data_IF_480425246561
#
_entry.id   IF_480425246561
#
_cell.length_a   1.000
_cell.length_b   1.000
_cell.length_c   1.000
_cell.angle_alpha   90.00
_cell.angle_beta   90.00
_cell.angle_gamma   90.00
#
_symmetry.space_group_name_H-M   'P 1'
#
loop_
_entity.id
_entity.type
_entity.pdbx_description
1 polymer ?
#
# COMPACT_ATOMS: atom_id res chain seq x y z
N UNK A 1 -68.91 -34.63 -16.23
CA UNK A 1 -67.47 -33.59 -15.82
C UNK A 1 -66.86 -33.61 -17.29
N UNK A 2 -66.68 -32.21 -17.71
CA UNK A 2 -65.93 -32.33 -19.05
C UNK A 2 -64.32 -32.80 -18.41
N UNK A 3 -63.68 -33.35 -19.26
CA UNK A 3 -62.18 -33.88 -19.23
C UNK A 3 -61.11 -32.36 -19.57
N UNK A 4 -60.06 -31.99 -18.25
CA UNK A 4 -59.39 -31.01 -18.04
C UNK A 4 -58.57 -31.65 -19.59
N UNK A 5 -58.55 -29.81 -20.39
CA UNK A 5 -57.55 -29.95 -21.72
C UNK A 5 -56.08 -29.84 -21.95
N UNK A 6 -55.64 -30.74 -22.91
CA UNK A 6 -53.87 -31.31 -22.67
C UNK A 6 -53.62 -29.99 -22.87
N UNK A 7 -53.69 -28.77 -23.36
CA UNK A 7 -53.18 -27.68 -23.77
C UNK A 7 -52.89 -26.79 -22.75
N UNK A 8 -52.17 -27.20 -21.88
CA UNK A 8 -51.76 -26.32 -20.70
C UNK A 8 -50.08 -26.22 -21.11
N UNK A 9 -49.86 -25.05 -21.99
CA UNK A 9 -48.89 -24.36 -22.64
C UNK A 9 -47.71 -24.26 -21.47
N UNK A 10 -46.68 -25.24 -21.52
CA UNK A 10 -45.47 -24.38 -20.63
C UNK A 10 -45.18 -23.39 -21.06
N UNK A 11 -45.29 -22.20 -19.66
CA UNK A 11 -44.41 -20.84 -19.55
C UNK A 11 -43.19 -21.00 -20.06
N UNK A 12 -43.23 -20.65 -21.25
CA UNK A 12 -41.98 -20.39 -22.35
C UNK A 12 -40.78 -19.27 -21.14
N UNK A 13 -39.89 -19.05 -20.93
CA UNK A 13 -38.74 -18.64 -20.44
C UNK A 13 -38.80 -17.70 -19.11
N UNK A 14 -38.27 -18.78 -18.19
CA UNK A 14 -37.35 -18.54 -16.88
C UNK A 14 -36.97 -17.24 -17.81
N UNK A 15 -36.75 -15.89 -17.15
CA UNK A 15 -36.15 -14.77 -17.87
C UNK A 15 -34.57 -15.42 -17.19
N UNK A 16 -33.88 -15.26 -18.81
CA UNK A 16 -32.44 -15.17 -18.54
C UNK A 16 -32.22 -13.62 -18.09
N UNK A 17 -31.59 -14.03 -16.83
CA UNK A 17 -31.17 -12.87 -16.20
C UNK A 17 -29.99 -12.44 -16.87
N UNK A 18 -30.45 -11.24 -18.21
CA UNK A 18 -28.98 -10.79 -19.03
C UNK A 18 -27.99 -10.00 -17.58
N UNK A 19 -27.18 -11.24 -17.92
CA UNK A 19 -26.22 -10.81 -16.73
C UNK A 19 -25.34 -9.39 -17.39
N UNK A 20 -25.85 -8.22 -16.95
CA UNK A 20 -25.21 -7.57 -17.45
C UNK A 20 -23.39 -7.45 -16.85
N UNK A 21 -22.74 -6.72 -17.94
CA UNK A 21 -21.11 -6.85 -17.42
C UNK A 21 -20.71 -5.64 -16.51
N UNK A 22 -19.86 -6.56 -15.58
CA UNK A 22 -20.13 -5.45 -14.57
C UNK A 22 -19.22 -4.51 -14.80
N UNK A 23 -19.62 -2.92 -13.69
CA UNK A 23 -19.19 -1.75 -13.78
C UNK A 23 -17.36 -1.92 -13.67
N UNK A 24 -16.61 -1.21 -14.49
CA UNK A 24 -15.43 -0.83 -13.67
C UNK A 24 -15.01 -0.29 -12.08
N UNK A 25 -13.81 -0.49 -11.52
CA UNK A 25 -13.57 0.02 -10.28
C UNK A 25 -13.51 1.71 -10.54
N UNK A 26 -14.27 2.25 -9.71
CA UNK A 26 -13.55 3.84 -9.33
C UNK A 26 -12.40 3.83 -9.15
N UNK A 27 -11.76 5.05 -10.34
CA UNK A 27 -10.45 5.65 -10.17
C UNK A 27 -9.74 5.21 -11.05
N UNK A 28 -10.19 3.50 -11.36
CA UNK A 28 -8.98 3.13 -12.41
C UNK A 28 -9.17 4.03 -13.92
N UNK A 29 -7.95 3.61 -13.99
CA UNK A 29 -7.86 4.32 -15.70
C UNK A 29 -8.24 3.44 -17.04
N UNK A 30 -9.04 3.79 -18.03
CA UNK A 30 -9.64 3.37 -18.99
C UNK A 30 -8.72 2.46 -19.89
N UNK A 31 -7.41 2.52 -20.00
CA UNK A 31 -6.43 1.64 -20.33
C UNK A 31 -6.32 0.60 -20.03
N UNK A 32 -6.65 0.85 -18.13
CA UNK A 32 -6.29 -0.70 -17.70
C UNK A 32 -7.16 -1.40 -17.75
N UNK A 33 -8.72 -0.78 -17.29
CA UNK A 33 -9.78 -2.27 -17.14
C UNK A 33 -10.62 -2.44 -19.01
N UNK A 34 -10.20 -1.79 -19.68
CA UNK A 34 -10.59 -1.91 -21.18
C UNK A 34 -9.95 -3.14 -21.57
N UNK A 35 -8.78 -2.99 -21.47
CA UNK A 35 -8.06 -4.49 -21.62
C UNK A 35 -8.43 -5.85 -21.25
N UNK A 36 -8.73 -5.35 -19.22
CA UNK A 36 -9.34 -6.63 -19.20
C UNK A 36 -10.08 -7.11 -19.33
N UNK A 37 -11.69 -6.31 -19.58
CA UNK A 37 -12.77 -6.59 -19.91
C UNK A 37 -12.63 -7.61 -21.54
N UNK A 38 -11.56 -7.45 -22.27
CA UNK A 38 -11.39 -8.51 -23.48
C UNK A 38 -10.15 -9.46 -23.18
N UNK A 39 -10.14 -10.18 -22.13
CA UNK A 39 -9.12 -10.90 -21.67
C UNK A 39 -10.03 -12.75 -21.25
N UNK A 40 -9.77 -13.55 -21.62
CA UNK A 40 -10.29 -14.83 -21.66
C UNK A 40 -10.51 -14.90 -19.47
N UNK A 41 -11.33 -15.85 -19.21
CA UNK A 41 -11.13 -16.18 -17.59
C UNK A 41 -9.91 -16.80 -17.17
N UNK A 42 -9.22 -17.41 -17.74
CA UNK A 42 -7.63 -18.12 -17.78
C UNK A 42 -6.89 -17.12 -17.32
N UNK A 43 -6.58 -15.50 -18.36
CA UNK A 43 -5.78 -14.99 -18.11
C UNK A 43 -6.16 -13.61 -17.15
N UNK A 44 -7.34 -13.65 -17.23
CA UNK A 44 -7.69 -12.94 -15.71
C UNK A 44 -7.81 -13.46 -14.49
N UNK A 45 -6.95 -15.11 -13.97
CA UNK A 45 -7.14 -16.04 -12.98
C UNK A 45 -5.34 -15.48 -12.87
N UNK A 46 -4.79 -15.81 -14.18
CA UNK A 46 -3.11 -15.18 -14.37
C UNK A 46 -2.76 -13.59 -13.68
N UNK A 47 -3.79 -13.05 -14.28
CA UNK A 47 -3.15 -11.30 -14.19
C UNK A 47 -3.61 -11.18 -12.03
N UNK A 48 -4.91 -12.00 -11.96
CA UNK A 48 -4.88 -11.95 -10.16
C UNK A 48 -3.83 -12.42 -9.13
N UNK A 49 -3.54 -13.77 -9.88
CA UNK A 49 -2.03 -14.31 -9.15
C UNK A 49 -0.71 -13.18 -8.98
N UNK A 50 -0.83 -12.34 -10.57
CA UNK A 50 0.15 -11.71 -10.51
C UNK A 50 -0.13 -10.40 -9.81
N UNK A 51 -1.32 -10.06 -9.57
CA UNK A 51 -1.80 -8.53 -8.99
C UNK A 51 -1.06 -8.87 -7.14
N UNK A 52 -1.52 -10.16 -7.33
CA UNK A 52 -1.46 -10.63 -5.49
C UNK A 52 0.33 -10.54 -5.14
N UNK A 53 0.60 -11.27 -6.04
CA UNK A 53 2.54 -11.33 -6.38
C UNK A 53 2.76 -9.73 -5.90
N UNK A 54 2.44 -8.92 -7.32
CA UNK A 54 2.61 -7.34 -7.22
C UNK A 54 2.81 -6.56 -5.88
N UNK A 55 1.69 -6.78 -5.60
CA UNK A 55 1.14 -6.61 -4.13
C UNK A 55 1.96 -6.88 -3.32
N UNK A 56 2.46 -7.91 -2.36
CA UNK A 56 3.03 -8.21 -2.01
C UNK A 56 4.66 -8.09 -1.94
N UNK A 57 4.80 -8.04 -3.49
CA UNK A 57 6.52 -7.07 -3.80
C UNK A 57 6.63 -5.65 -3.00
N UNK A 58 5.40 -4.92 -3.45
CA UNK A 58 5.15 -3.27 -3.48
C UNK A 58 5.31 -3.82 -1.73
N UNK A 59 4.65 -4.26 -0.86
CA UNK A 59 4.47 -3.72 0.34
C UNK A 59 5.23 -4.94 1.36
N UNK A 60 6.35 -5.25 0.57
CA UNK A 60 7.34 -5.72 1.78
C UNK A 60 7.51 -5.11 2.51
N UNK A 61 8.23 -4.76 3.90
CA UNK A 61 9.63 -4.65 4.53
C UNK A 61 10.55 -3.58 3.59
N UNK A 62 10.87 -2.17 4.23
CA UNK A 62 11.98 -2.03 3.59
C UNK A 62 13.05 -2.27 4.06
N UNK A 63 14.18 -3.48 3.95
CA UNK A 63 15.48 -3.84 4.26
C UNK A 63 16.78 -2.11 4.07
N UNK A 64 17.58 -2.56 5.34
CA UNK A 64 18.31 -1.67 5.92
C UNK A 64 19.39 -1.36 4.87
N UNK A 65 19.29 -2.36 3.36
CA UNK A 65 20.34 -2.60 2.42
C UNK A 65 19.80 -1.83 1.49
N UNK A 66 18.66 -1.10 1.42
CA UNK A 66 17.70 -0.77 0.33
C UNK A 66 17.94 0.99 0.83
N UNK A 67 18.52 1.40 2.02
CA UNK A 67 18.57 2.90 2.28
C UNK A 67 19.51 3.73 1.80
N UNK A 68 21.16 2.64 1.25
CA UNK A 68 21.99 3.47 1.09
C UNK A 68 22.67 3.88 1.49
N UNK A 69 22.42 3.45 3.03
CA UNK A 69 24.05 3.79 4.35
C UNK A 69 23.72 5.64 4.66
N UNK A 70 22.51 6.38 4.05
CA UNK A 70 22.47 7.38 4.70
C UNK A 70 21.86 7.52 6.30
N UNK A 71 22.70 6.84 7.28
CA UNK A 71 22.36 7.41 8.49
C UNK A 71 22.41 5.72 9.42
N UNK A 72 22.12 5.30 10.46
CA UNK A 72 22.32 4.58 11.63
C UNK A 72 20.66 4.22 11.78
N UNK A 73 20.14 3.05 11.75
CA UNK A 73 19.01 1.98 11.96
C UNK A 73 19.04 2.28 13.25
N UNK A 74 18.27 2.90 13.78
CA UNK A 74 17.67 2.23 15.58
C UNK A 74 16.86 1.31 15.46
N UNK A 75 16.26 1.51 14.52
CA UNK A 75 14.62 0.20 15.02
C UNK A 75 14.29 -0.30 13.74
N UNK A 76 14.72 -1.35 13.50
CA UNK A 76 14.37 -2.62 12.26
C UNK A 76 12.62 -2.82 12.63
N UNK A 77 11.60 -2.53 12.68
CA UNK A 77 10.25 -2.57 12.52
C UNK A 77 9.61 -2.23 11.40
N UNK A 78 8.87 -2.36 10.74
CA UNK A 78 7.14 -3.66 11.09
C UNK A 78 7.64 -4.76 10.76
N UNK A 79 6.92 -5.77 12.17
CA UNK A 79 7.00 -7.64 12.08
C UNK A 79 5.88 -7.76 11.33
N UNK A 80 5.99 -9.30 11.60
CA UNK A 80 5.59 -10.38 10.59
C UNK A 80 3.56 -10.68 11.19
N UNK A 81 3.70 -10.13 12.12
CA UNK A 81 2.42 -10.14 13.11
C UNK A 81 1.00 -9.17 13.28
N UNK A 82 1.47 -8.36 12.01
CA UNK A 82 0.14 -7.19 12.06
C UNK A 82 -0.10 -7.32 10.12
N UNK A 83 -1.92 -7.46 10.46
CA UNK A 83 -2.32 -7.96 8.69
C UNK A 83 -2.14 -6.97 7.77
N UNK A 84 -1.63 -7.17 6.37
CA UNK A 84 -1.93 -7.00 5.88
C UNK A 84 -2.64 -5.30 5.33
N UNK A 85 -3.89 -5.19 5.90
CA UNK A 85 -4.80 -3.87 6.05
C UNK A 85 -4.40 -3.54 7.23
N UNK A 86 -4.29 -3.60 8.15
CA UNK A 86 -3.56 -2.93 9.35
C UNK A 86 -2.26 -2.19 8.99
N UNK A 87 -1.36 -2.82 8.16
CA UNK A 87 -0.13 -2.33 7.80
C UNK A 87 -0.31 -0.99 6.77
N UNK A 88 -1.29 -1.44 6.09
CA UNK A 88 -1.51 -0.55 4.97
C UNK A 88 -2.95 0.73 5.26
N UNK A 89 -3.44 0.71 6.69
CA UNK A 89 -3.90 1.54 6.97
C UNK A 89 -2.77 2.50 7.97
N UNK A 90 -2.37 1.78 8.77
CA UNK A 90 -1.22 2.69 9.61
C UNK A 90 0.13 3.26 8.81
N UNK A 91 0.43 3.10 7.19
CA UNK A 91 1.06 3.70 6.60
C UNK A 91 0.51 4.75 5.47
N UNK A 92 -0.90 4.85 5.51
CA UNK A 92 -1.39 5.82 4.60
C UNK A 92 -1.49 6.81 5.50
N UNK A 93 -1.99 6.83 6.85
CA UNK A 93 -2.44 7.30 7.63
C UNK A 93 -0.74 8.00 8.23
N UNK A 94 0.18 7.34 7.98
CA UNK A 94 1.42 8.28 8.52
C UNK A 94 2.13 9.16 6.94
N UNK A 95 1.67 8.92 5.88
CA UNK A 95 1.56 9.62 4.60
C UNK A 95 1.01 10.84 4.70
N UNK A 96 -0.21 10.84 5.44
CA UNK A 96 -0.86 12.23 5.49
C UNK A 96 -0.61 12.78 6.53
N UNK A 97 -0.02 12.16 7.46
CA UNK A 97 0.48 13.00 8.58
C UNK A 97 1.48 14.11 8.99
N UNK A 98 1.10 15.30 9.19
CA UNK A 98 2.24 16.58 9.23
C UNK A 98 3.37 16.14 9.84
N UNK A 99 3.98 17.22 9.51
CA UNK A 99 5.40 17.51 9.94
C UNK A 99 5.37 17.18 11.74
N UNK A 100 4.51 18.42 12.40
CA UNK A 100 4.48 18.38 13.93
C UNK A 100 3.94 17.35 14.33
N UNK A 101 2.71 16.57 14.08
CA UNK A 101 2.78 14.99 14.36
C UNK A 101 3.80 13.79 14.21
N UNK A 102 4.17 13.79 13.40
CA UNK A 102 5.19 13.00 13.13
C UNK A 102 6.13 13.34 14.14
N UNK A 103 6.82 14.41 14.73
CA UNK A 103 8.01 14.99 15.32
C UNK A 103 7.40 14.18 16.86
N UNK A 104 6.04 14.23 17.39
CA UNK A 104 5.52 13.63 18.53
C UNK A 104 6.13 12.36 19.26
N UNK A 105 5.67 11.46 17.49
CA UNK A 105 5.98 9.66 17.74
C UNK A 105 7.26 9.49 18.20
N UNK A 106 7.24 8.32 19.30
CA UNK A 106 7.93 7.57 19.57
C UNK A 106 8.51 7.21 18.28
N UNK A 107 9.85 6.46 18.50
CA UNK A 107 10.80 5.45 18.01
C UNK A 107 9.82 4.30 17.79
N UNK A 108 9.32 3.57 18.36
CA UNK A 108 8.13 2.36 18.45
C UNK A 108 7.00 2.58 17.71
N UNK A 109 6.45 3.92 17.84
CA UNK A 109 5.25 4.26 16.67
C UNK A 109 6.03 3.98 15.39
N UNK A 110 6.91 5.21 15.07
CA UNK A 110 7.57 5.60 14.20
C UNK A 110 7.88 3.60 13.42
N UNK A 111 8.68 3.01 13.80
CA UNK A 111 9.40 1.75 13.89
C UNK A 111 7.65 0.90 13.43
N UNK A 112 6.31 0.78 13.68
CA UNK A 112 4.99 0.69 13.14
C UNK A 112 5.15 0.04 11.34
N UNK A 113 5.66 1.73 10.78
CA UNK A 113 5.11 1.77 9.67
C UNK A 113 6.43 1.65 8.89
N UNK A 114 7.64 1.74 9.48
CA UNK A 114 8.99 1.63 8.47
C UNK A 114 10.34 1.62 9.38
N UNK A 115 11.07 1.29 9.06
CA UNK A 115 12.61 1.45 10.02
C UNK A 115 13.19 2.77 10.65
N UNK A 116 13.25 2.78 11.79
CA UNK A 116 13.61 4.47 12.21
C UNK A 116 15.37 4.40 11.46
N UNK A 117 15.80 5.53 11.19
CA UNK A 117 16.92 5.81 10.63
C UNK A 117 17.35 7.18 11.48
N UNK A 118 18.65 7.39 12.69
CA UNK A 118 19.48 8.85 12.62
C UNK A 118 20.00 9.30 11.75
N UNK A 119 19.94 10.37 11.19
CA UNK A 119 21.23 10.65 10.14
C UNK A 119 21.51 12.04 10.68
N UNK A 120 22.82 12.51 10.46
CA UNK A 120 23.36 13.99 10.29
C UNK A 120 23.94 14.10 8.97
N UNK A 121 22.74 15.13 8.78
CA UNK A 121 22.86 16.00 7.31
C UNK A 121 24.47 17.02 6.89
N UNK A 122 25.22 16.61 6.15
CA UNK A 122 26.48 17.89 5.52
C UNK A 122 25.40 18.81 5.49
N UNK A 123 25.93 20.22 6.05
CA UNK A 123 25.40 21.39 5.21
C UNK A 123 25.98 21.52 4.00
N UNK A 124 25.73 22.71 3.03
CA UNK A 124 26.43 23.44 2.25
C UNK A 124 27.74 24.63 2.89
N UNK A 125 28.06 24.79 1.88
CA UNK A 125 29.85 26.17 2.39
C UNK A 125 29.00 27.06 3.33
N UNK A 126 29.39 27.59 4.21
CA UNK A 126 29.57 28.68 5.01
C UNK A 126 28.77 27.96 6.11
N UNK A 127 28.71 26.87 6.62
CA UNK A 127 27.76 26.58 7.84
C UNK A 127 29.02 26.15 9.50
N UNK A 128 28.88 26.89 10.32
CA UNK A 128 29.47 27.07 11.73
C UNK A 128 29.12 25.69 12.33
N UNK A 129 28.60 24.67 12.54
CA UNK A 129 27.76 23.54 12.92
C UNK A 129 27.48 22.42 12.22
N UNK A 130 28.53 21.77 11.72
CA UNK A 130 28.32 21.09 10.52
C UNK A 130 28.83 19.37 11.07
N UNK A 131 28.23 18.25 11.36
CA UNK A 131 26.97 18.00 10.49
C UNK A 131 25.56 18.54 11.48
N UNK A 132 24.90 18.80 10.59
CA UNK A 132 23.65 18.87 11.41
C UNK A 132 22.87 17.95 11.84
N UNK A 133 21.87 17.76 12.72
CA UNK A 133 21.53 16.70 13.54
C UNK A 133 22.24 16.23 14.95
N UNK A 134 21.90 14.94 15.31
CA UNK A 134 21.61 14.08 14.91
C UNK A 134 19.23 13.97 14.64
N UNK A 135 19.37 13.90 13.22
CA UNK A 135 17.53 13.50 12.86
C UNK A 135 17.59 12.09 13.02
N UNK A 136 15.53 11.93 13.41
CA UNK A 136 15.19 10.93 13.14
C UNK A 136 14.62 10.68 11.84
N UNK A 137 14.75 9.51 10.79
CA UNK A 137 14.03 9.35 9.70
C UNK A 137 13.14 8.13 9.89
N UNK A 138 12.02 7.99 9.34
CA UNK A 138 10.92 6.89 9.34
C UNK A 138 11.13 6.35 7.62
N UNK A 139 11.78 5.66 7.41
CA UNK A 139 11.87 5.00 6.52
C UNK A 139 11.11 3.59 6.00
N UNK A 140 10.17 3.76 4.55
CA UNK A 140 9.19 3.08 4.10
C UNK A 140 8.92 2.72 3.11
N UNK A 141 8.37 1.83 2.37
CA UNK A 141 7.60 1.80 0.92
C UNK A 141 6.25 2.91 1.12
N UNK A 142 6.42 3.75 0.30
CA UNK A 142 4.91 4.74 0.08
C UNK A 142 3.38 3.44 -0.90
N UNK A 143 2.58 4.21 -0.63
CA UNK A 143 1.28 3.45 -1.09
C UNK A 143 1.23 3.11 -2.78
N UNK A 144 2.84 3.48 -3.66
CA UNK A 144 3.28 3.29 -4.54
C UNK A 144 4.15 2.04 -4.84
N UNK A 145 4.48 1.55 -3.68
CA UNK A 145 5.52 1.23 -3.47
C UNK A 145 7.26 1.31 -3.62
N UNK A 146 6.98 2.48 -3.72
CA UNK A 146 8.23 3.32 -3.74
C UNK A 146 8.91 3.32 -2.26
N UNK A 147 10.37 2.99 -2.17
CA UNK A 147 11.09 3.35 -0.67
C UNK A 147 11.70 4.97 -0.63
N UNK A 148 10.72 5.19 0.32
CA UNK A 148 10.98 7.10 0.96
C UNK A 148 11.16 7.21 2.43
N UNK A 149 11.22 8.21 2.67
CA UNK A 149 12.14 8.33 4.05
C UNK A 149 11.08 9.85 4.39
N UNK A 150 10.62 10.01 5.50
CA UNK A 150 9.79 11.09 6.53
C UNK A 150 11.16 11.40 7.21
N UNK A 151 11.18 12.84 7.79
CA UNK A 151 11.94 13.30 8.70
C UNK A 151 10.67 13.62 10.01
N UNK A 152 11.07 12.51 11.21
CA UNK A 152 9.95 12.79 12.23
C UNK A 152 11.05 13.25 13.19
N UNK A 153 11.71 14.55 13.82
CA UNK A 153 12.28 15.34 14.62
C UNK A 153 13.92 15.37 14.87
N UNK A 154 14.36 15.91 15.52
CA UNK A 154 15.63 15.63 16.16
C UNK A 154 16.03 14.28 16.94
N UNK A 155 16.41 13.18 16.62
CA UNK A 155 17.28 11.99 17.79
C UNK A 155 17.18 12.75 19.41
N UNK A 156 16.87 12.75 20.03
CA UNK A 156 17.67 12.65 21.57
C UNK A 156 18.98 12.87 21.66
N UNK A 157 19.70 13.90 22.43
CA UNK A 157 21.01 13.67 22.28
C UNK A 157 21.36 12.71 23.22
N UNK A 158 22.35 11.69 23.01
CA UNK A 158 22.84 10.87 24.07
C UNK A 158 23.63 11.76 24.73
#
# INVERSE_FOLDING_TARGET
>A
MPDPDPDAGVPAGAGKEDAEMPAPPEGLAKRVWEPLQAQTVYDLERVMDYCEELIEYKERPVSPAETNGEGVVTKERPPKDVSPEERRAAKEEFEDMDKEERKDLSEEELAQVGHVQIRKLPCGPGCDGCPHGPYRYTIFRDSRGKVTSKYAGKAEGN
#
